data_IF_276191845731
#
_entry.id   IF_276191845731
#
_cell.length_a   1.000
_cell.length_b   1.000
_cell.length_c   1.000
_cell.angle_alpha   90.00
_cell.angle_beta   90.00
_cell.angle_gamma   90.00
#
_symmetry.space_group_name_H-M   'P 1'
#
loop_
_entity.id
_entity.type
_entity.pdbx_description
1 polymer ?
#
# COMPACT_ATOMS: atom_id res chain seq x y z
N UNK A 1 -68.19 7.53 -36.52
CA UNK A 1 -67.87 8.10 -35.28
C UNK A 1 -66.64 7.45 -35.10
N UNK A 2 -65.08 8.25 -34.67
CA UNK A 2 -63.93 7.61 -34.72
C UNK A 2 -63.54 7.97 -33.40
N UNK A 3 -63.59 6.61 -32.91
CA UNK A 3 -63.07 6.75 -31.67
C UNK A 3 -61.67 6.92 -31.75
N UNK A 4 -60.82 8.28 -30.81
CA UNK A 4 -59.79 8.57 -30.46
C UNK A 4 -59.47 7.67 -29.18
N UNK A 5 -58.14 6.72 -28.97
CA UNK A 5 -57.97 5.53 -28.13
C UNK A 5 -56.89 6.45 -27.51
N UNK A 6 -56.56 7.75 -26.31
CA UNK A 6 -55.95 7.89 -25.82
C UNK A 6 -54.70 7.14 -24.82
N UNK A 7 -53.77 6.83 -25.30
CA UNK A 7 -52.66 6.38 -24.96
C UNK A 7 -52.09 7.12 -23.59
N UNK A 8 -52.30 6.67 -22.42
CA UNK A 8 -51.67 7.15 -21.18
C UNK A 8 -50.29 6.27 -20.92
N UNK A 9 -49.15 7.29 -21.54
CA UNK A 9 -48.01 6.46 -20.95
C UNK A 9 -47.63 7.25 -19.60
N UNK A 10 -47.75 6.36 -18.42
CA UNK A 10 -46.92 6.36 -17.11
C UNK A 10 -45.63 6.51 -17.70
N UNK A 11 -44.88 7.32 -17.65
CA UNK A 11 -43.38 7.55 -17.32
C UNK A 11 -43.42 7.26 -16.20
N UNK A 12 -42.53 6.00 -15.12
CA UNK A 12 -41.92 5.24 -14.25
C UNK A 12 -40.59 6.36 -14.32
N UNK A 13 -40.72 7.42 -13.06
CA UNK A 13 -39.83 8.06 -12.85
C UNK A 13 -39.17 7.25 -11.58
N UNK A 14 -38.10 6.63 -12.17
CA UNK A 14 -36.96 5.72 -11.21
C UNK A 14 -36.17 6.92 -10.25
N UNK A 15 -36.84 7.05 -9.25
CA UNK A 15 -35.79 7.98 -8.49
C UNK A 15 -34.76 6.78 -7.83
N UNK A 16 -33.67 7.48 -8.31
CA UNK A 16 -32.33 7.41 -8.12
C UNK A 16 -32.24 7.78 -6.30
N UNK A 17 -32.78 6.82 -5.84
CA UNK A 17 -32.31 7.42 -4.18
C UNK A 17 -31.28 7.60 -4.05
N UNK A 18 -30.82 9.00 -3.76
CA UNK A 18 -29.21 9.93 -3.11
C UNK A 18 -28.86 8.62 -1.89
N UNK A 19 -27.66 7.45 -2.58
CA UNK A 19 -27.07 7.13 -1.23
C UNK A 19 -26.54 7.97 -0.17
N UNK A 20 -27.09 7.70 0.64
CA UNK A 20 -26.43 8.60 1.91
C UNK A 20 -25.18 9.33 2.01
N UNK A 21 -25.09 10.84 1.24
CA UNK A 21 -24.53 11.89 1.21
C UNK A 21 -23.16 11.76 3.11
N UNK A 22 -23.15 11.02 3.63
CA UNK A 22 -23.47 10.71 5.15
C UNK A 22 -22.26 10.52 5.80
N UNK A 23 -22.06 9.17 5.15
CA UNK A 23 -21.34 8.34 5.64
C UNK A 23 -19.50 8.48 5.40
N UNK A 24 -18.59 8.26 6.33
CA UNK A 24 -17.52 8.68 5.97
C UNK A 24 -16.57 7.87 5.08
N UNK A 25 -15.92 8.32 4.02
CA UNK A 25 -15.41 7.61 3.06
C UNK A 25 -13.99 6.48 4.16
N UNK A 26 -14.43 5.03 3.51
CA UNK A 26 -13.68 4.61 3.98
C UNK A 26 -11.79 3.95 3.28
N UNK A 27 -11.21 4.16 4.09
CA UNK A 27 -9.48 4.17 3.51
C UNK A 27 -8.90 2.79 4.34
N UNK A 28 -8.38 1.77 3.51
CA UNK A 28 -7.84 0.31 4.02
C UNK A 28 -6.37 0.51 3.54
N UNK A 29 -5.99 0.36 4.46
CA UNK A 29 -4.03 0.24 4.49
C UNK A 29 -4.07 -1.21 4.56
N UNK A 30 -3.92 -1.77 3.29
CA UNK A 30 -3.48 -3.20 3.37
C UNK A 30 -1.63 -3.54 3.15
N UNK A 31 -1.14 -4.03 4.23
CA UNK A 31 0.72 -3.89 4.31
C UNK A 31 0.75 -5.04 5.47
N UNK A 32 2.69 -4.88 5.79
CA UNK A 32 3.30 -5.78 6.64
C UNK A 32 3.07 -5.23 8.17
N UNK A 33 4.26 -4.89 8.41
CA UNK A 33 4.45 -4.94 10.20
C UNK A 33 5.32 -3.19 9.52
N UNK A 34 5.26 -2.72 8.54
CA UNK A 34 5.34 -0.83 8.29
C UNK A 34 4.32 0.04 8.61
N UNK A 35 3.16 -1.14 7.56
CA UNK A 35 1.53 -0.90 7.87
C UNK A 35 1.10 -0.84 9.33
N UNK A 36 1.43 -2.00 9.90
CA UNK A 36 1.12 -2.04 11.49
C UNK A 36 1.49 -1.30 12.34
N UNK A 37 2.55 -0.66 12.17
CA UNK A 37 3.27 -0.02 12.84
C UNK A 37 2.45 1.81 12.82
N UNK A 38 2.42 1.99 11.40
CA UNK A 38 1.41 3.14 10.71
C UNK A 38 0.27 3.22 11.89
N UNK A 39 -0.45 2.04 12.14
CA UNK A 39 -1.90 2.16 12.56
C UNK A 39 -1.24 2.15 14.57
N UNK A 40 -0.55 1.54 14.90
CA UNK A 40 0.26 1.45 16.28
C UNK A 40 0.65 2.50 17.20
N UNK A 41 1.23 3.24 16.21
CA UNK A 41 2.30 4.54 16.70
C UNK A 41 1.41 5.88 16.73
N UNK A 42 2.09 6.85 17.01
CA UNK A 42 1.32 7.88 17.35
C UNK A 42 1.62 9.09 16.29
N UNK A 43 3.07 8.10 15.81
CA UNK A 43 3.72 9.19 14.68
C UNK A 43 3.81 8.56 13.53
N UNK A 44 2.87 7.17 13.34
CA UNK A 44 3.01 6.41 12.13
C UNK A 44 2.00 6.70 11.03
N UNK A 45 2.31 6.72 9.91
CA UNK A 45 1.89 7.29 8.27
C UNK A 45 0.39 7.74 8.63
N UNK A 46 -0.62 6.07 8.97
CA UNK A 46 -1.32 6.21 8.93
C UNK A 46 -2.50 7.26 10.21
N UNK A 47 -1.42 7.21 11.56
CA UNK A 47 -1.93 8.42 12.74
C UNK A 47 -1.80 9.62 12.48
N UNK A 48 -0.54 10.01 11.32
CA UNK A 48 -0.54 11.18 10.67
C UNK A 48 -1.58 11.37 10.01
N UNK A 49 -1.84 10.72 8.88
CA UNK A 49 -2.62 10.93 7.67
C UNK A 49 -4.21 11.43 8.86
N UNK A 50 -4.51 10.75 9.79
CA UNK A 50 -5.71 11.16 10.17
C UNK A 50 -5.84 12.57 11.13
N UNK A 51 -4.62 12.54 11.65
CA UNK A 51 -4.83 13.87 12.04
C UNK A 51 -4.76 15.20 11.51
N UNK A 52 -4.12 14.87 10.26
CA UNK A 52 -4.54 15.88 9.02
C UNK A 52 -5.61 15.85 8.06
N UNK A 53 -6.38 15.04 8.11
CA UNK A 53 -7.81 15.01 7.67
C UNK A 53 -9.13 15.57 8.22
N UNK A 54 -9.98 16.22 7.85
CA UNK A 54 -11.13 16.58 8.14
C UNK A 54 -11.83 15.49 8.54
N UNK A 55 -11.96 15.27 9.98
CA UNK A 55 -12.47 14.20 11.32
C UNK A 55 -14.40 13.74 10.64
N UNK A 56 -14.68 13.12 10.75
CA UNK A 56 -15.97 12.53 10.04
C UNK A 56 -16.19 12.57 8.53
N UNK A 57 -15.27 12.79 7.68
CA UNK A 57 -15.32 12.36 6.59
C UNK A 57 -14.55 11.27 5.73
N UNK A 58 -13.77 10.76 6.60
CA UNK A 58 -12.76 9.94 6.88
C UNK A 58 -12.71 8.67 7.62
N UNK A 59 -13.19 7.59 7.38
CA UNK A 59 -13.07 6.11 8.50
C UNK A 59 -11.32 5.50 7.68
N UNK A 60 -10.45 5.56 8.77
CA UNK A 60 -9.21 4.89 8.50
C UNK A 60 -8.52 3.31 8.96
N UNK A 61 -8.27 2.62 8.47
CA UNK A 61 -8.38 1.04 9.11
C UNK A 61 -7.11 0.45 8.40
N UNK A 62 -6.04 0.51 9.44
CA UNK A 62 -4.79 -0.30 9.17
C UNK A 62 -5.01 -1.63 8.83
N UNK A 63 -4.39 -2.40 8.74
CA UNK A 63 -4.29 -3.70 8.10
C UNK A 63 -3.32 -4.35 7.81
N UNK A 64 -2.25 -4.00 8.59
CA UNK A 64 -1.43 -4.35 8.91
C UNK A 64 -0.83 -5.52 9.75
N UNK A 65 0.19 -6.60 9.02
CA UNK A 65 0.20 -7.87 10.33
C UNK A 65 2.23 -7.95 9.72
N UNK A 66 2.81 -7.76 11.05
CA UNK A 66 4.25 -7.95 10.56
C UNK A 66 4.71 -9.28 10.18
N UNK A 67 5.66 -9.21 9.51
CA UNK A 67 6.43 -10.29 8.63
C UNK A 67 5.06 -10.58 7.49
N UNK A 68 4.27 -10.55 7.15
CA UNK A 68 3.19 -10.66 6.31
C UNK A 68 4.34 -10.82 4.80
N UNK A 69 3.67 -11.18 4.02
CA UNK A 69 4.43 -11.67 2.58
C UNK A 69 2.65 -11.43 1.19
N UNK A 70 3.14 -11.22 0.03
CA UNK A 70 1.82 -11.44 -0.86
C UNK A 70 1.35 -12.64 -0.18
N UNK A 71 1.68 -14.02 0.02
CA UNK A 71 1.08 -14.80 0.38
C UNK A 71 0.18 -14.98 1.21
N UNK A 72 0.58 -14.20 2.38
CA UNK A 72 -0.02 -14.03 3.65
C UNK A 72 -1.14 -13.25 3.10
N UNK A 73 -0.91 -11.97 2.66
CA UNK A 73 -2.67 -11.13 2.21
C UNK A 73 -3.07 -12.07 1.24
N UNK A 74 -3.14 -12.99 0.55
CA UNK A 74 -4.13 -13.65 -0.39
C UNK A 74 -4.75 -14.97 0.66
N UNK A 75 -4.44 -15.01 1.98
CA UNK A 75 -5.09 -15.79 3.02
C UNK A 75 -6.42 -15.01 3.75
N UNK A 76 -6.07 -13.30 3.66
CA UNK A 76 -6.65 -12.06 4.79
C UNK A 76 -7.60 -11.73 3.75
N UNK A 77 -6.97 -10.85 2.29
CA UNK A 77 -7.59 -9.85 1.76
C UNK A 77 -9.11 -9.46 2.26
N UNK A 78 -9.85 -10.79 1.66
CA UNK A 78 -11.32 -11.12 1.61
C UNK A 78 -11.95 -10.37 3.01
N UNK A 79 -11.23 -10.35 4.20
CA UNK A 79 -11.66 -10.24 5.61
C UNK A 79 -10.92 -8.92 5.92
N UNK A 80 -10.25 -8.70 5.18
CA UNK A 80 -9.49 -7.46 5.56
C UNK A 80 -9.86 -5.74 4.47
N UNK A 81 -10.37 -6.20 3.61
CA UNK A 81 -10.82 -5.20 2.69
C UNK A 81 -12.05 -5.30 2.19
N UNK A 82 -12.09 -6.79 1.23
CA UNK A 82 -13.45 -7.09 0.85
C UNK A 82 -14.92 -6.54 1.34
N UNK A 83 -14.93 -7.48 3.01
CA UNK A 83 -15.62 -7.70 3.80
C UNK A 83 -16.48 -6.03 4.45
N UNK A 84 -15.02 -5.04 4.26
CA UNK A 84 -15.13 -3.53 4.71
C UNK A 84 -15.55 -2.90 3.71
N UNK A 85 -15.83 -3.37 2.19
CA UNK A 85 -16.00 -2.62 1.30
C UNK A 85 -16.05 -0.92 1.10
N UNK A 86 -14.55 -0.75 1.02
CA UNK A 86 -14.03 0.61 1.58
C UNK A 86 -13.90 1.12 0.05
N UNK A 87 -14.13 2.74 0.38
CA UNK A 87 -14.01 3.34 -0.59
C UNK A 87 -12.31 3.23 -1.78
N UNK A 88 -11.50 3.42 -0.71
CA UNK A 88 -9.90 3.78 -1.09
C UNK A 88 -9.16 2.41 -0.47
N UNK A 89 -8.24 1.69 -1.11
CA UNK A 89 -7.51 0.70 -0.79
C UNK A 89 -6.14 1.10 -1.22
N UNK A 90 -4.97 1.01 -0.22
CA UNK A 90 -3.52 1.08 -0.70
C UNK A 90 -3.07 -0.37 -0.04
N UNK A 91 -2.22 -0.96 -0.91
CA UNK A 91 -1.78 -2.00 -0.84
C UNK A 91 -0.05 -1.88 -1.07
N UNK A 92 0.63 -1.73 0.12
CA UNK A 92 1.90 -1.58 0.59
C UNK A 92 2.38 -2.92 0.97
N UNK A 93 3.41 -3.61 0.04
CA UNK A 93 4.14 -5.14 0.65
C UNK A 93 4.85 -5.62 0.01
N UNK A 94 5.83 -6.63 -0.04
CA UNK A 94 7.05 -6.61 -0.75
C UNK A 94 8.28 -6.67 -0.24
N UNK A 95 8.39 -5.96 1.12
CA UNK A 95 9.44 -6.05 1.95
C UNK A 95 10.24 -7.18 2.32
N UNK A 96 9.08 -8.24 3.08
CA UNK A 96 9.12 -9.49 3.48
C UNK A 96 9.30 -10.54 2.64
N UNK A 97 8.89 -9.91 1.44
CA UNK A 97 9.13 -11.12 0.08
C UNK A 97 10.52 -11.46 -0.30
N UNK A 98 10.84 -10.38 0.08
CA UNK A 98 12.62 -10.10 -0.21
C UNK A 98 13.27 -10.53 0.88
N UNK A 99 12.81 -9.45 2.17
CA UNK A 99 13.64 -10.01 3.27
C UNK A 99 13.92 -11.55 3.35
N UNK A 100 12.63 -11.97 3.74
CA UNK A 100 12.24 -13.39 4.54
C UNK A 100 13.20 -14.49 3.21
N UNK A 101 13.49 -14.35 2.03
CA UNK A 101 14.22 -15.31 0.97
C UNK A 101 15.80 -14.86 1.39
N UNK A 102 16.26 -14.03 2.12
CA UNK A 102 17.86 -14.08 2.81
C UNK A 102 18.15 -15.06 3.80
N UNK A 103 16.98 -13.96 4.61
CA UNK A 103 17.00 -14.86 6.46
C UNK A 103 16.53 -15.78 6.71
N UNK A 104 15.60 -16.30 5.75
CA UNK A 104 14.83 -17.35 6.52
C UNK A 104 14.65 -18.60 5.13
N UNK A 105 14.74 -18.09 3.83
CA UNK A 105 14.60 -19.21 3.03
C UNK A 105 12.94 -19.42 2.42
N UNK A 106 12.12 -18.31 3.02
CA UNK A 106 10.75 -18.40 2.81
C UNK A 106 10.11 -17.23 2.15
N UNK A 107 10.71 -16.49 1.32
CA UNK A 107 10.47 -14.86 0.81
C UNK A 107 9.77 -15.78 -0.39
N UNK A 108 8.62 -15.08 -1.15
CA UNK A 108 8.05 -14.86 -2.43
C UNK A 108 9.55 -14.97 -3.68
N UNK A 109 9.16 -16.17 -4.65
CA UNK A 109 9.35 -15.80 -5.56
C UNK A 109 8.37 -14.80 -6.56
N UNK A 110 9.09 -14.53 -7.83
CA UNK A 110 8.54 -13.07 -8.21
C UNK A 110 7.17 -13.23 -8.79
N UNK A 111 7.06 -14.66 -9.22
CA UNK A 111 6.07 -15.25 -9.97
C UNK A 111 5.05 -15.40 -9.06
N UNK A 112 4.88 -15.59 -8.11
CA UNK A 112 4.57 -15.58 -6.88
C UNK A 112 3.69 -14.33 -6.87
N UNK A 113 4.68 -13.25 -6.32
CA UNK A 113 4.37 -11.71 -5.87
C UNK A 113 3.66 -11.07 -6.87
N UNK A 114 3.85 -11.37 -8.53
CA UNK A 114 3.05 -10.84 -9.64
C UNK A 114 1.37 -11.21 -9.41
N UNK A 115 1.09 -12.69 -9.45
CA UNK A 115 0.17 -13.53 -9.16
C UNK A 115 -0.75 -12.94 -8.14
N UNK A 116 0.12 -12.81 -6.42
CA UNK A 116 -0.85 -12.95 -5.61
C UNK A 116 -1.24 -11.22 -5.61
N UNK A 117 -0.63 -10.27 -6.21
CA UNK A 117 -1.23 -8.89 -6.30
C UNK A 117 -2.41 -8.77 -7.38
N UNK A 118 -1.90 -10.09 -8.51
CA UNK A 118 -3.25 -9.89 -9.53
C UNK A 118 -4.45 -9.95 -8.98
N UNK A 119 -4.34 -11.21 -8.01
CA UNK A 119 -5.47 -11.78 -7.54
C UNK A 119 -6.04 -10.70 -6.65
N UNK A 120 -5.38 -10.08 -5.67
CA UNK A 120 -6.39 -8.88 -4.83
C UNK A 120 -6.18 -7.63 -5.36
N UNK A 121 -5.95 -6.99 -6.98
CA UNK A 121 -6.52 -6.18 -7.26
C UNK A 121 -7.40 -6.31 -8.00
N UNK A 122 -7.82 -7.34 -9.08
CA UNK A 122 -8.81 -7.83 -9.50
C UNK A 122 -10.03 -8.07 -8.84
N UNK A 123 -9.79 -8.59 -7.47
CA UNK A 123 -11.26 -8.68 -6.59
C UNK A 123 -11.55 -7.16 -5.67
N UNK A 124 -10.47 -6.75 -5.41
CA UNK A 124 -10.62 -4.88 -4.87
C UNK A 124 -11.50 -4.30 -6.13
N UNK A 125 -11.10 -4.31 -7.58
CA UNK A 125 -11.23 -3.33 -8.26
C UNK A 125 -12.36 -3.84 -8.86
N UNK A 126 -13.59 -4.94 -8.42
CA UNK A 126 -14.56 -5.24 -8.57
C UNK A 126 -15.71 -4.97 -7.86
N UNK A 127 -15.50 -4.44 -6.86
CA UNK A 127 -15.74 -3.30 -5.53
C UNK A 127 -15.80 -2.15 -5.86
N UNK A 128 -15.53 -1.66 -6.73
CA UNK A 128 -15.48 -0.24 -7.41
C UNK A 128 -14.11 0.56 -6.68
N UNK A 129 -13.69 -0.06 -5.80
CA UNK A 129 -12.90 0.93 -4.90
C UNK A 129 -11.71 1.70 -5.61
N UNK A 130 -11.35 2.89 -5.29
CA UNK A 130 -9.90 3.50 -5.62
C UNK A 130 -8.47 2.57 -5.18
N UNK A 131 -8.08 1.67 -5.94
CA UNK A 131 -6.71 1.13 -5.43
C UNK A 131 -5.25 2.40 -5.62
N UNK A 132 -4.29 2.23 -5.04
CA UNK A 132 -3.51 2.98 -5.00
C UNK A 132 -2.26 1.86 -4.93
N UNK A 133 -1.44 0.92 -5.36
CA UNK A 133 -0.15 0.10 -5.46
C UNK A 133 1.17 1.33 -5.12
N UNK A 134 1.85 0.33 -3.93
CA UNK A 134 3.01 1.30 -3.40
C UNK A 134 4.19 0.46 -3.77
N UNK A 135 4.95 0.96 -4.10
CA UNK A 135 6.15 -0.01 -4.39
C UNK A 135 7.00 -0.12 -2.96
N UNK A 136 7.47 -1.07 -2.57
CA UNK A 136 8.22 -1.53 -1.49
C UNK A 136 9.47 -0.39 -1.49
N UNK A 137 9.97 -0.14 0.04
CA UNK A 137 10.74 0.94 0.12
C UNK A 137 12.13 0.65 -0.20
N UNK A 138 12.97 0.20 1.15
CA UNK A 138 14.75 0.31 1.42
C UNK A 138 14.23 -1.51 2.09
N UNK A 139 15.73 -2.10 1.67
CA UNK A 139 16.29 -2.80 2.66
C UNK A 139 17.80 -2.06 3.11
N UNK A 140 18.01 -1.41 4.29
CA UNK A 140 18.95 -0.29 4.55
C UNK A 140 19.29 0.55 4.12
N UNK A 141 19.60 1.69 4.21
CA UNK A 141 19.16 3.00 3.75
C UNK A 141 20.73 3.21 2.84
N UNK A 142 21.55 2.37 2.73
CA UNK A 142 22.83 2.25 1.64
C UNK A 142 22.88 0.79 1.41
N UNK A 143 23.75 0.32 0.87
CA UNK A 143 24.45 -1.25 0.81
C UNK A 143 26.16 -1.10 1.04
N UNK A 144 26.20 -1.03 2.15
CA UNK A 144 27.45 -1.16 3.14
C UNK A 144 27.04 -2.43 4.06
N UNK A 145 28.20 -2.73 4.51
CA UNK A 145 28.09 -3.79 5.72
C UNK A 145 26.72 -3.52 6.85
N UNK A 146 25.75 -4.26 7.07
CA UNK A 146 24.58 -3.64 7.98
C UNK A 146 24.03 -4.82 8.94
N UNK A 147 23.87 -4.90 10.25
CA UNK A 147 23.27 -6.09 10.60
C UNK A 147 21.57 -5.32 10.69
N UNK A 148 20.84 -6.46 9.84
CA UNK A 148 19.34 -6.33 9.53
C UNK A 148 18.75 -7.53 10.61
N UNK A 149 17.75 -7.10 11.22
CA UNK A 149 17.06 -7.89 12.28
C UNK A 149 18.49 -8.37 13.49
N UNK A 150 18.76 -10.03 13.64
CA UNK A 150 19.72 -10.07 13.79
C UNK A 150 20.76 -10.48 13.38
N UNK A 151 20.99 -10.51 11.81
CA UNK A 151 21.74 -10.83 11.23
C UNK A 151 22.75 -10.00 10.71
N UNK A 152 23.80 -10.32 10.50
CA UNK A 152 24.77 -9.74 9.40
C UNK A 152 24.81 -9.73 8.32
N UNK A 153 25.02 -8.52 7.47
CA UNK A 153 24.82 -9.22 5.72
C UNK A 153 25.63 -7.81 5.39
N UNK A 154 26.28 -8.89 4.69
CA UNK A 154 28.05 -8.07 3.63
C UNK A 154 27.28 -7.30 2.40
N UNK A 155 27.83 -6.50 1.92
CA UNK A 155 27.49 -5.16 0.79
C UNK A 155 26.95 -6.39 -0.31
N UNK A 156 27.40 -7.72 -0.91
CA UNK A 156 27.02 -8.25 -1.92
C UNK A 156 25.58 -8.86 -1.54
N UNK A 157 25.60 -8.97 -0.10
CA UNK A 157 23.93 -9.82 0.24
C UNK A 157 23.17 -8.14 0.42
N UNK A 158 23.36 -6.84 0.72
CA UNK A 158 22.55 -5.82 0.49
C UNK A 158 21.98 -5.55 -0.51
N UNK A 159 23.46 -5.40 -1.59
CA UNK A 159 23.08 -5.06 -3.04
C UNK A 159 22.27 -6.23 -3.89
N UNK A 160 21.91 -7.40 -3.45
CA UNK A 160 21.03 -8.44 -3.86
C UNK A 160 19.94 -8.09 -3.08
N UNK A 161 19.70 -7.58 -2.47
CA UNK A 161 18.29 -7.61 -1.59
C UNK A 161 17.86 -6.24 -1.83
N UNK A 162 18.47 -5.11 -2.64
CA UNK A 162 17.86 -4.01 -3.06
C UNK A 162 17.76 -4.05 -4.41
N UNK A 163 18.09 -5.30 -5.15
CA UNK A 163 18.13 -5.38 -6.52
C UNK A 163 16.92 -6.36 -6.98
N UNK A 164 16.95 -7.07 -5.79
CA UNK A 164 15.46 -7.51 -6.02
C UNK A 164 14.43 -6.77 -5.38
N UNK A 165 14.36 -5.55 -4.36
CA UNK A 165 13.12 -4.45 -4.15
C UNK A 165 13.27 -3.80 -5.40
N UNK A 166 13.91 -3.46 -6.22
CA UNK A 166 13.86 -2.21 -7.51
C UNK A 166 13.02 -3.32 -8.48
N UNK A 167 13.11 -4.93 -8.60
CA UNK A 167 12.62 -5.91 -9.53
C UNK A 167 11.14 -5.92 -8.75
N UNK A 168 10.55 -6.20 -7.61
CA UNK A 168 9.29 -6.12 -7.31
C UNK A 168 8.79 -5.03 -7.63
N UNK A 169 9.27 -3.91 -7.20
CA UNK A 169 8.79 -2.39 -7.87
C UNK A 169 8.62 -2.01 -9.01
N UNK A 170 9.44 -2.92 -10.28
CA UNK A 170 8.60 -3.05 -11.12
C UNK A 170 7.85 -3.82 -11.73
N UNK A 171 7.48 -5.00 -11.14
CA UNK A 171 6.08 -5.99 -10.74
C UNK A 171 5.05 -4.77 -10.46
N UNK A 172 5.20 -4.22 -9.58
CA UNK A 172 3.83 -3.05 -9.37
C UNK A 172 3.86 -2.18 -9.98
N UNK A 173 4.46 -1.11 -10.75
CA UNK A 173 4.75 -0.27 -11.62
C UNK A 173 3.61 -0.90 -13.16
N UNK A 174 4.17 -2.31 -13.41
CA UNK A 174 3.67 -2.63 -14.57
C UNK A 174 2.17 -2.79 -13.84
N UNK A 175 2.29 -3.41 -12.79
CA UNK A 175 0.67 -3.57 -12.39
C UNK A 175 -0.66 -2.64 -12.33
N UNK A 176 0.26 -1.49 -11.61
CA UNK A 176 -0.34 -0.21 -11.72
C UNK A 176 -0.98 0.21 -13.34
N UNK A 177 -0.05 -0.09 -14.51
CA UNK A 177 -0.25 0.50 -15.52
C UNK A 177 -1.59 -0.68 -16.62
N UNK A 178 -1.30 -2.16 -16.32
CA UNK A 178 -2.42 -2.56 -16.98
C UNK A 178 -3.25 -2.83 -15.93
N UNK A 179 -3.93 -2.28 -14.98
CA UNK A 179 -4.60 -2.52 -14.30
C UNK A 179 -5.57 -1.05 -14.04
N UNK A 180 -4.77 0.34 -14.37
CA UNK A 180 -5.49 1.53 -14.64
C UNK A 180 -5.50 1.86 -12.68
N UNK A 181 -4.80 1.79 -12.23
CA UNK A 181 -4.78 1.91 -10.79
C UNK A 181 -3.46 3.38 -10.20
N UNK A 182 -3.73 3.28 -9.27
CA UNK A 182 -2.88 4.69 -8.77
C UNK A 182 -1.38 4.04 -9.03
N UNK A 183 -0.37 4.49 -8.61
CA UNK A 183 0.90 4.55 -7.96
C UNK A 183 1.36 5.53 -7.19
N UNK A 184 1.53 4.66 -5.86
CA UNK A 184 2.51 5.86 -5.34
C UNK A 184 4.13 5.00 -5.34
N UNK A 185 5.21 5.41 -6.08
CA UNK A 185 6.14 4.99 -6.13
C UNK A 185 6.84 5.42 -5.28
N UNK A 186 7.15 4.68 -3.96
CA UNK A 186 7.57 4.94 -2.81
C UNK A 186 9.21 4.84 -2.67
N UNK A 187 9.42 3.41 -3.20
CA UNK A 187 10.79 3.37 -3.70
C UNK A 187 11.71 4.19 -4.34
N UNK A 188 11.02 4.60 -5.51
CA UNK A 188 11.85 5.97 -6.34
C UNK A 188 12.12 7.05 -4.93
N UNK A 189 10.61 7.35 -3.95
CA UNK A 189 10.70 8.68 -3.49
C UNK A 189 11.83 8.52 -2.22
N UNK A 190 11.72 7.18 -1.65
CA UNK A 190 12.99 6.97 -0.63
C UNK A 190 14.18 7.14 -1.45
N UNK A 191 14.59 6.48 -2.36
CA UNK A 191 15.60 6.45 -3.09
C UNK A 191 16.06 7.80 -3.55
N UNK A 192 15.59 8.74 -3.74
CA UNK A 192 15.98 10.57 -4.20
C UNK A 192 16.23 10.79 -3.03
N UNK A 193 15.45 10.50 -1.54
CA UNK A 193 15.42 11.12 -0.68
C UNK A 193 17.16 11.16 0.25
N UNK A 194 17.05 9.57 0.20
CA UNK A 194 18.21 8.97 0.56
C UNK A 194 19.89 9.77 -0.34
N UNK A 195 19.70 9.95 -1.17
CA UNK A 195 20.57 10.19 -2.22
C UNK A 195 21.13 11.78 -1.84
N UNK A 196 20.13 12.30 -1.41
CA UNK A 196 19.99 14.02 -1.05
C UNK A 196 20.56 13.64 0.30
N UNK A 197 20.20 13.61 1.44
CA UNK A 197 20.30 13.37 2.43
C UNK A 197 20.85 12.65 3.34
N UNK A 198 21.45 11.11 2.61
CA UNK A 198 22.54 10.11 3.10
C UNK A 198 23.66 10.62 3.38
N UNK A 199 24.31 11.70 3.54
CA UNK A 199 25.45 12.42 3.02
C UNK A 199 26.52 11.11 3.68
N UNK A 200 26.38 10.97 4.57
CA UNK A 200 27.44 9.54 5.78
C UNK A 200 27.38 8.13 5.05
N UNK A 201 26.37 8.25 4.35
CA UNK A 201 26.50 6.64 3.99
C UNK A 201 25.72 5.54 4.88
N UNK A 202 25.00 6.44 6.27
CA UNK A 202 24.42 5.70 7.59
C UNK A 202 23.58 4.29 6.60
N UNK A 203 23.61 3.39 7.41
CA UNK A 203 22.63 2.02 7.10
C UNK A 203 21.03 2.20 7.35
N UNK A 204 21.12 3.19 8.54
CA UNK A 204 19.71 3.34 8.87
C UNK A 204 19.78 4.96 9.46
N UNK A 205 18.49 5.07 9.92
CA UNK A 205 18.24 6.42 10.82
C UNK A 205 18.36 7.96 9.89
N UNK A 206 17.79 7.58 8.72
CA UNK A 206 17.72 8.57 7.66
C UNK A 206 16.13 8.43 7.57
N UNK A 207 15.64 7.81 7.39
CA UNK A 207 13.95 7.58 7.13
C UNK A 207 13.51 6.12 7.89
N UNK A 208 14.19 5.40 8.83
CA UNK A 208 14.75 3.83 9.13
C UNK A 208 15.17 3.90 10.68
N UNK A 209 14.06 3.09 11.35
CA UNK A 209 15.15 2.89 12.49
C UNK A 209 15.83 1.81 12.37
N UNK A 210 15.97 0.80 11.51
CA UNK A 210 16.67 -0.42 11.54
C UNK A 210 16.75 -0.96 10.07
N UNK A 211 16.81 0.47 9.19
CA UNK A 211 17.13 -0.05 7.72
C UNK A 211 15.92 -0.62 7.25
N UNK A 212 14.63 -0.94 8.05
CA UNK A 212 13.38 -1.42 7.20
C UNK A 212 12.19 -0.65 7.69
N UNK A 213 11.79 -0.37 9.58
CA UNK A 213 11.05 -0.06 9.96
C UNK A 213 11.44 1.47 9.94
N UNK A 214 10.51 2.43 9.50
CA UNK A 214 9.53 3.68 9.54
C UNK A 214 10.40 4.15 10.94
N UNK A 215 11.44 5.84 10.90
CA UNK A 215 11.35 6.42 11.99
C UNK A 215 10.17 7.47 11.71
N UNK A 216 10.46 8.59 12.13
CA UNK A 216 9.69 9.82 12.26
C UNK A 216 9.51 10.24 11.26
N UNK A 217 10.94 10.47 10.25
CA UNK A 217 10.92 11.28 9.00
C UNK A 217 10.47 10.08 7.84
N UNK A 218 10.53 9.18 8.10
CA UNK A 218 9.90 7.87 6.98
C UNK A 218 8.04 7.83 7.25
N UNK A 219 8.06 8.06 8.14
CA UNK A 219 6.20 7.93 8.27
C UNK A 219 5.83 9.34 8.08
N UNK A 220 6.72 10.53 8.14
CA UNK A 220 5.91 11.64 7.77
C UNK A 220 6.10 11.64 6.37
N UNK A 221 7.49 11.50 5.83
CA UNK A 221 7.19 10.97 4.28
C UNK A 221 6.40 10.34 3.29
N UNK A 222 5.91 9.70 4.06
CA UNK A 222 5.28 8.35 3.26
C UNK A 222 3.38 9.41 3.71
N UNK A 223 3.43 9.52 4.86
CA UNK A 223 2.09 10.43 5.26
C UNK A 223 1.60 11.24 4.29
N UNK A 224 2.69 12.17 3.97
CA UNK A 224 2.47 13.49 2.52
C UNK A 224 1.93 13.42 1.57
N UNK A 225 2.84 12.09 0.94
CA UNK A 225 2.45 11.58 0.14
C UNK A 225 1.58 10.89 -0.56
N UNK A 226 0.64 9.92 0.49
CA UNK A 226 -0.23 9.28 0.54
C UNK A 226 -1.78 10.14 0.48
N UNK A 227 -1.77 11.18 1.27
CA UNK A 227 -2.83 12.33 1.24
C UNK A 227 -3.10 12.71 0.59
N UNK A 228 -1.94 13.03 -0.75
CA UNK A 228 -2.50 13.23 -2.39
C UNK A 228 -3.76 12.05 -2.83
N UNK A 229 -3.86 11.39 -2.34
CA UNK A 229 -4.54 10.39 -3.42
C UNK A 229 -5.99 10.21 -2.39
N UNK A 230 -6.24 10.56 -1.46
CA UNK A 230 -7.16 10.81 -0.59
C UNK A 230 -8.01 11.87 -0.96
N UNK A 231 -7.46 13.05 -1.17
CA UNK A 231 -8.52 13.86 -1.06
C UNK A 231 -9.21 14.25 -3.22
#
# INVERSE_FOLDING_TARGET
MRKIIILIISSLIISCENMNDNQPAKIVFLGDSITQQAEDFEDGFISLIRQNLVQDKFELVGKGIGGNKVSDLLTRYKSDVIDLNPDIVFIYIGINDVWHKYDFGTGSDIDLYEKGLRTIISDIKSLGSKIVLCTPTVIGENTGDFVLGNQFKDVETMEKMNGDLDTFSEVVRKLSNEYETELLDLRKIFMDYLAENNINNDAAGILTTDGVHLNEQGNKLIADQMIKFIN
#
